data_IF_172114762447
#
_entry.id   IF_172114762447
#
_cell.length_a   1.000
_cell.length_b   1.000
_cell.length_c   1.000
_cell.angle_alpha   90.00
_cell.angle_beta   90.00
_cell.angle_gamma   90.00
#
_symmetry.space_group_name_H-M   'P 1'
#
loop_
_entity.id
_entity.type
_entity.pdbx_description
1 polymer ?
#
# COMPACT_ATOMS: atom_id res chain seq x y z
N UNK A 1 -6.82 30.29 -0.61
CA UNK A 1 -5.54 29.14 -0.95
C UNK A 1 -5.54 29.99 -2.39
N UNK A 2 -4.02 30.12 -2.68
CA UNK A 2 -3.69 30.37 -3.98
C UNK A 2 -3.21 28.85 -4.75
N UNK A 3 -3.38 28.98 -6.07
CA UNK A 3 -2.85 27.61 -7.27
C UNK A 3 -1.73 27.23 -6.46
N UNK A 4 -0.54 28.04 -6.05
CA UNK A 4 1.01 27.62 -5.84
C UNK A 4 0.69 26.99 -4.53
N UNK A 5 -0.12 26.74 -3.37
CA UNK A 5 -0.60 26.06 -2.49
C UNK A 5 -0.99 24.49 -2.33
N UNK A 6 -1.06 24.14 -3.83
CA UNK A 6 -1.37 23.02 -4.48
C UNK A 6 -0.23 22.27 -4.71
N UNK A 7 -0.15 20.50 -4.89
CA UNK A 7 1.19 19.64 -4.98
C UNK A 7 1.14 20.05 -6.60
N UNK A 8 2.26 20.03 -7.15
CA UNK A 8 2.54 20.21 -8.67
C UNK A 8 2.22 18.91 -9.52
N UNK A 9 1.48 19.04 -10.26
CA UNK A 9 1.14 17.80 -11.20
C UNK A 9 2.26 16.98 -11.39
N UNK A 10 3.57 17.14 -11.42
CA UNK A 10 4.72 16.36 -12.11
C UNK A 10 6.07 17.22 -10.70
N UNK A 11 5.86 16.69 -9.15
CA UNK A 11 6.97 17.20 -7.77
C UNK A 11 7.97 16.66 -8.78
N UNK A 12 8.61 16.93 -7.45
CA UNK A 12 10.32 16.33 -7.40
C UNK A 12 10.43 15.26 -6.56
N UNK A 13 10.57 13.91 -6.96
CA UNK A 13 9.99 12.49 -6.45
C UNK A 13 10.98 12.38 -5.62
N UNK A 14 10.58 11.45 -4.53
CA UNK A 14 11.25 11.09 -3.13
C UNK A 14 12.42 10.28 -3.87
N UNK A 15 13.72 9.74 -3.27
CA UNK A 15 14.86 8.48 -3.80
C UNK A 15 14.50 7.15 -3.85
N UNK A 16 14.34 6.94 -5.08
CA UNK A 16 13.64 4.95 -5.43
C UNK A 16 14.72 4.08 -4.42
N UNK A 17 14.67 3.11 -3.48
CA UNK A 17 14.78 2.16 -3.34
C UNK A 17 14.94 1.16 -4.44
N UNK A 18 15.90 1.56 -5.19
CA UNK A 18 15.90 0.78 -6.38
C UNK A 18 16.28 -1.48 -6.22
N UNK A 19 16.82 -1.46 -4.95
CA UNK A 19 16.96 -2.78 -4.45
C UNK A 19 15.33 -3.43 -4.14
N UNK A 20 14.35 -2.95 -3.92
CA UNK A 20 12.79 -3.10 -3.14
C UNK A 20 12.20 -3.13 -4.70
N UNK A 21 12.60 -1.59 -5.39
CA UNK A 21 11.94 -1.79 -6.77
C UNK A 21 12.34 -2.77 -7.75
N UNK A 22 13.41 -3.22 -7.46
CA UNK A 22 13.67 -4.87 -8.77
C UNK A 22 12.73 -5.30 -8.17
N UNK A 23 13.12 -6.24 -7.25
CA UNK A 23 11.93 -7.02 -6.07
C UNK A 23 10.96 -7.15 -6.84
N UNK A 24 10.29 -6.15 -6.74
CA UNK A 24 9.03 -5.78 -6.94
C UNK A 24 8.60 -6.16 -8.26
N UNK A 25 9.41 -5.24 -9.38
CA UNK A 25 9.61 -5.86 -10.86
C UNK A 25 9.33 -6.94 -11.44
N UNK A 26 10.53 -7.68 -10.57
CA UNK A 26 11.15 -9.09 -11.34
C UNK A 26 9.59 -10.06 -10.61
N UNK A 27 8.94 -9.78 -9.49
CA UNK A 27 7.74 -10.16 -9.18
C UNK A 27 6.47 -10.45 -9.98
N UNK A 28 6.11 -8.90 -10.30
CA UNK A 28 5.44 -8.74 -11.34
C UNK A 28 5.54 -8.93 -12.82
N UNK A 29 6.78 -9.10 -13.29
CA UNK A 29 7.25 -9.12 -14.92
C UNK A 29 6.72 -10.63 -14.73
N UNK A 30 7.07 -11.94 -14.10
CA UNK A 30 7.27 -13.07 -13.72
C UNK A 30 5.41 -13.73 -13.59
N UNK A 31 4.54 -12.98 -12.95
CA UNK A 31 3.24 -13.13 -12.53
C UNK A 31 2.25 -12.77 -13.61
N UNK A 32 2.93 -11.69 -14.52
CA UNK A 32 1.66 -10.25 -15.06
C UNK A 32 2.22 -10.29 -16.63
N UNK A 33 3.21 -10.77 -16.13
CA UNK A 33 4.46 -10.10 -17.93
C UNK A 33 3.39 -11.21 -19.09
N UNK A 34 3.33 -12.51 -18.79
CA UNK A 34 2.99 -13.54 -19.71
C UNK A 34 1.11 -13.63 -19.47
N UNK A 35 0.50 -12.71 -18.87
CA UNK A 35 -0.92 -12.15 -18.99
C UNK A 35 -0.88 -11.06 -19.25
N UNK A 36 -0.63 -9.81 -19.08
CA UNK A 36 -0.45 -8.46 -19.43
C UNK A 36 0.15 -7.66 -19.78
N UNK A 37 1.42 -7.36 -20.41
CA UNK A 37 2.28 -6.88 -20.85
C UNK A 37 2.34 -4.96 -20.03
N UNK A 38 1.01 -4.62 -20.83
CA UNK A 38 0.51 -3.33 -20.67
C UNK A 38 0.46 -2.70 -18.77
N UNK A 39 -0.11 -4.03 -18.21
CA UNK A 39 -0.70 -4.30 -16.71
C UNK A 39 1.14 -3.72 -16.25
N UNK A 40 2.27 -4.51 -16.59
CA UNK A 40 3.19 -4.74 -16.09
C UNK A 40 3.62 -3.18 -16.53
N UNK A 41 3.81 -2.80 -17.21
CA UNK A 41 3.87 -1.23 -17.59
C UNK A 41 3.30 -0.05 -16.82
N UNK A 42 1.99 -0.44 -16.72
CA UNK A 42 0.88 0.74 -15.58
C UNK A 42 1.23 0.09 -14.57
N UNK A 43 1.63 -0.51 -13.54
CA UNK A 43 2.21 -0.72 -12.70
C UNK A 43 3.57 -0.36 -12.31
N UNK A 44 4.55 -0.21 -12.97
CA UNK A 44 6.02 0.42 -13.10
C UNK A 44 5.55 1.94 -13.44
N UNK A 45 5.61 2.29 -14.15
CA UNK A 45 5.73 3.96 -14.63
C UNK A 45 4.66 5.07 -14.14
N UNK A 46 3.40 4.64 -13.71
CA UNK A 46 2.24 5.87 -13.20
C UNK A 46 2.20 5.41 -11.87
N UNK A 47 2.74 4.16 -11.30
CA UNK A 47 2.43 3.94 -9.90
C UNK A 47 3.13 3.87 -9.17
N UNK A 48 4.44 2.68 -9.16
CA UNK A 48 5.89 3.18 -8.54
C UNK A 48 7.06 3.62 -8.53
N UNK A 49 7.02 3.73 -9.78
CA UNK A 49 8.17 5.49 -10.41
C UNK A 49 7.88 6.56 -10.28
N UNK A 50 6.64 6.66 -10.44
CA UNK A 50 5.87 8.35 -9.91
C UNK A 50 4.88 8.37 -8.68
N UNK A 51 3.37 7.94 -8.66
CA UNK A 51 2.97 8.44 -7.37
C UNK A 51 3.28 7.89 -6.06
N UNK A 52 3.92 6.74 -6.24
CA UNK A 52 4.77 5.92 -4.58
C UNK A 52 5.98 6.72 -4.41
N UNK A 53 5.99 7.73 -5.39
CA UNK A 53 7.24 8.76 -4.60
C UNK A 53 6.88 9.89 -4.49
N UNK A 54 5.66 10.69 -4.91
CA UNK A 54 5.38 11.89 -4.85
C UNK A 54 5.25 12.40 -3.19
N UNK A 55 6.46 13.49 -2.85
CA UNK A 55 6.88 13.93 -1.22
C UNK A 55 5.44 14.42 -0.58
N UNK A 56 4.86 15.30 -0.90
CA UNK A 56 3.32 15.74 -0.17
C UNK A 56 2.48 14.55 0.31
N UNK A 57 2.77 12.90 0.11
CA UNK A 57 2.27 12.52 1.08
C UNK A 57 3.22 11.46 1.48
N UNK A 58 3.85 11.39 3.11
CA UNK A 58 5.05 10.21 3.22
C UNK A 58 4.76 9.08 3.09
N UNK A 59 6.03 8.11 2.51
CA UNK A 59 5.41 6.58 2.54
C UNK A 59 4.49 5.90 3.18
N UNK A 60 4.74 6.08 4.68
CA UNK A 60 3.57 5.49 5.84
C UNK A 60 2.32 5.77 5.31
N UNK A 61 1.73 7.42 5.28
CA UNK A 61 0.41 7.72 4.75
C UNK A 61 -0.13 7.35 3.90
N UNK A 62 0.38 7.29 2.89
CA UNK A 62 0.13 6.38 1.95
C UNK A 62 0.06 5.01 1.69
N UNK A 63 0.69 4.51 2.17
CA UNK A 63 0.15 3.49 2.42
C UNK A 63 -0.98 3.17 3.62
N UNK A 64 -1.03 3.46 4.46
CA UNK A 64 -1.84 3.90 5.61
C UNK A 64 -3.32 3.97 4.71
N UNK A 65 -3.37 5.16 3.72
CA UNK A 65 -4.74 5.68 2.85
C UNK A 65 -4.85 4.19 1.95
N UNK A 66 -3.93 4.04 1.35
CA UNK A 66 -4.28 2.86 0.38
C UNK A 66 -4.74 1.51 1.19
N UNK A 67 -4.44 0.87 2.07
CA UNK A 67 -4.93 0.05 3.53
C UNK A 67 -6.55 0.02 3.23
N UNK A 68 -6.67 1.40 3.83
CA UNK A 68 -7.99 2.07 4.52
C UNK A 68 -8.97 1.82 3.10
N UNK A 69 -8.42 2.49 1.82
CA UNK A 69 -9.46 2.00 0.73
C UNK A 69 -9.54 0.50 -0.23
N UNK A 70 -8.29 -0.34 0.33
CA UNK A 70 -8.61 -1.77 -0.18
C UNK A 70 -9.84 -2.67 0.83
N UNK A 71 -9.44 -2.16 2.21
CA UNK A 71 -10.17 -2.70 3.03
C UNK A 71 -11.98 -1.80 2.83
N UNK A 72 -12.09 -0.64 2.76
CA UNK A 72 -13.17 0.04 2.30
C UNK A 72 -13.72 -0.61 0.83
N UNK A 73 -13.30 -0.99 -0.29
CA UNK A 73 -13.28 -1.97 -1.36
C UNK A 73 -13.71 -3.19 -1.39
N UNK A 74 -13.51 -3.46 0.10
CA UNK A 74 -13.80 -5.18 0.45
C UNK A 74 -12.48 -6.18 -0.57
N UNK A 75 -11.66 -5.10 -1.06
CA UNK A 75 -10.36 -5.80 -1.55
C UNK A 75 -9.08 -6.47 -1.02
N UNK A 76 -9.57 -7.87 -0.19
CA UNK A 76 -9.16 -8.14 0.94
C UNK A 76 -7.62 -9.08 0.07
N UNK A 77 -7.59 -9.64 -0.77
CA UNK A 77 -6.66 -10.35 -1.85
C UNK A 77 -5.10 -9.39 -1.94
N UNK A 78 -5.84 -7.90 -1.59
CA UNK A 78 -4.29 -6.70 -1.87
C UNK A 78 -3.90 -6.31 -0.81
N UNK A 79 -4.90 -6.42 0.56
CA UNK A 79 -4.57 -6.20 1.79
C UNK A 79 -2.90 -6.61 2.48
N UNK A 80 -3.00 -7.94 2.44
CA UNK A 80 -1.73 -8.65 2.80
C UNK A 80 -0.43 -7.60 2.25
N UNK A 81 -0.21 -7.49 1.13
CA UNK A 81 1.20 -7.16 0.42
C UNK A 81 1.48 -5.82 0.65
N UNK A 82 0.07 -4.69 0.74
CA UNK A 82 0.15 -3.36 1.07
C UNK A 82 0.34 -3.41 2.35
N UNK A 83 -0.08 -4.05 3.36
CA UNK A 83 -0.50 -3.88 5.06
C UNK A 83 1.45 -3.97 5.08
N UNK A 84 1.79 -5.12 4.79
CA UNK A 84 3.34 -5.58 4.84
C UNK A 84 4.10 -3.97 4.73
N UNK A 85 3.38 -3.71 3.32
CA UNK A 85 4.44 -2.24 2.58
C UNK A 85 4.17 -1.12 3.89
N UNK A 86 3.00 -0.84 4.48
CA UNK A 86 2.54 0.11 5.00
C UNK A 86 3.53 -0.25 6.78
N UNK A 87 3.78 -1.46 6.88
CA UNK A 87 4.87 -1.44 7.99
C UNK A 87 6.11 -1.74 8.07
N UNK A 88 6.65 -1.78 6.52
CA UNK A 88 7.83 -1.29 6.10
C UNK A 88 7.97 0.24 6.13
N UNK A 89 6.81 0.90 5.76
CA UNK A 89 7.48 2.42 5.83
C UNK A 89 6.89 2.80 7.65
N UNK A 90 6.82 1.68 8.31
CA UNK A 90 6.77 2.32 9.88
C UNK A 90 5.23 2.68 10.27
N UNK A 91 4.24 2.09 9.82
CA UNK A 91 2.53 2.09 10.24
C UNK A 91 2.70 0.81 11.07
N UNK A 92 2.43 1.34 12.74
CA UNK A 92 2.72 0.18 13.65
C UNK A 92 1.34 -0.38 14.37
N UNK A 93 2.05 -1.98 14.41
CA UNK A 93 0.82 -3.23 15.09
C UNK A 93 -0.72 -2.58 15.08
N UNK A 94 -0.05 -1.74 16.10
CA UNK A 94 -1.81 -0.99 17.19
C UNK A 94 -2.21 -0.40 16.08
N UNK A 95 -1.84 0.58 15.49
CA UNK A 95 -2.50 1.57 14.25
C UNK A 95 -3.06 0.42 13.24
N UNK A 96 -2.40 -0.70 12.78
CA UNK A 96 -2.66 -1.20 11.56
C UNK A 96 -4.49 -2.04 12.36
N UNK A 97 -4.18 -2.11 13.64
CA UNK A 97 -5.01 -3.08 14.16
C UNK A 97 -7.12 -2.16 13.85
N UNK A 98 -6.19 -0.30 14.35
CA UNK A 98 -7.26 0.43 14.77
C UNK A 98 -7.83 1.11 13.33
N UNK A 99 -7.03 0.66 12.18
CA UNK A 99 -7.62 0.93 10.66
C UNK A 99 -8.42 -0.09 10.55
N UNK A 100 -8.60 -1.07 10.76
CA UNK A 100 -10.00 -2.28 10.70
C UNK A 100 -11.02 -1.80 11.52
N UNK A 101 -10.59 -1.21 12.62
CA UNK A 101 -12.03 -1.04 13.67
C UNK A 101 -12.83 0.33 13.43
N UNK A 102 -12.07 1.49 12.76
CA UNK A 102 -12.34 2.91 12.19
C UNK A 102 -12.98 1.92 10.81
N UNK A 103 -12.55 0.91 9.88
CA UNK A 103 -13.49 0.91 8.59
C UNK A 103 -14.49 0.40 8.75
N UNK A 104 -14.92 -0.63 10.35
CA UNK A 104 -16.00 -1.07 10.13
C UNK A 104 -17.45 0.19 10.15
N UNK A 105 -17.23 1.38 10.68
CA UNK A 105 -17.95 2.69 11.10
C UNK A 105 -18.05 3.08 9.56
N UNK A 106 -16.98 3.36 9.19
CA UNK A 106 -17.05 3.97 7.52
C UNK A 106 -17.27 3.62 6.00
N UNK A 107 -16.93 1.79 6.34
CA UNK A 107 -16.65 1.19 5.42
C UNK A 107 -18.07 -0.23 5.38
N UNK A 108 -18.32 -0.48 6.72
CA UNK A 108 -19.67 -1.05 7.22
C UNK A 108 -18.56 -2.41 7.89
N UNK A 109 -19.39 -3.56 8.77
CA UNK A 109 -19.28 -4.43 9.49
C UNK A 109 -18.70 -5.43 8.29
N UNK A 110 -19.06 -5.74 7.17
CA UNK A 110 -18.61 -7.08 6.56
C UNK A 110 -17.52 -6.58 6.08
N UNK A 111 -16.86 -5.20 5.24
CA UNK A 111 -15.25 -5.15 4.85
C UNK A 111 -14.62 -4.78 6.35
N UNK A 112 -14.70 -4.76 7.43
CA UNK A 112 -13.78 -4.85 8.56
C UNK A 112 -13.78 -6.15 8.83
N UNK A 113 -14.89 -7.21 9.10
CA UNK A 113 -14.69 -8.54 9.58
C UNK A 113 -13.79 -9.41 8.56
N UNK A 114 -14.12 -9.00 7.10
CA UNK A 114 -13.13 -9.70 5.81
C UNK A 114 -11.72 -9.19 5.77
N UNK A 115 -11.55 -7.92 6.44
CA UNK A 115 -10.11 -7.18 6.32
C UNK A 115 -9.42 -8.33 7.63
N UNK A 116 -9.99 -8.06 8.91
CA UNK A 116 -9.38 -8.62 10.05
C UNK A 116 -8.41 -9.79 10.01
N UNK A 117 -9.13 -11.52 9.69
CA UNK A 117 -8.34 -12.31 9.65
C UNK A 117 -7.46 -12.19 8.83
N UNK A 118 -7.07 -11.34 7.44
CA UNK A 118 -5.83 -10.94 6.52
C UNK A 118 -5.12 -10.25 7.17
N UNK A 119 -5.15 -9.23 8.05
CA UNK A 119 -4.50 -7.89 8.55
C UNK A 119 -3.95 -8.78 10.11
N UNK A 120 -4.82 -9.73 10.89
CA UNK A 120 -4.20 -10.65 11.94
C UNK A 120 -3.03 -11.52 11.32
N UNK A 121 -2.98 -12.06 10.09
CA UNK A 121 -2.41 -13.27 9.32
C UNK A 121 -0.76 -12.11 9.14
N UNK A 122 -1.10 -11.23 8.72
CA UNK A 122 0.38 -10.28 8.77
C UNK A 122 1.01 -10.04 9.86
N UNK A 123 0.01 -9.72 11.16
CA UNK A 123 0.64 -9.00 12.42
C UNK A 123 1.48 -10.10 13.03
N UNK A 124 0.64 -11.72 12.76
CA UNK A 124 1.22 -12.85 13.63
C UNK A 124 2.77 -12.87 12.44
N UNK A 125 2.29 -13.59 11.90
CA UNK A 125 3.55 -13.81 10.60
C UNK A 125 4.60 -12.69 10.91
N UNK A 126 4.64 -11.53 11.47
CA UNK A 126 5.79 -10.09 11.74
C UNK A 126 6.50 -10.77 12.91
N UNK A 127 5.56 -11.50 14.00
CA UNK A 127 6.09 -10.97 15.12
C UNK A 127 6.59 -12.74 14.80
N UNK A 128 6.48 -13.65 14.63
CA UNK A 128 7.10 -14.81 14.49
C UNK A 128 8.13 -14.88 13.70
N UNK A 129 8.34 -13.71 12.85
CA UNK A 129 10.16 -13.20 12.45
C UNK A 129 10.96 -12.52 13.49
N UNK A 130 10.91 -12.30 14.41
CA UNK A 130 11.50 -11.44 15.30
C UNK A 130 12.10 -11.71 16.59
N UNK A 131 11.55 -13.56 16.55
CA UNK A 131 11.54 -14.37 17.60
C UNK A 131 12.79 -15.13 16.86
#
# INVERSE_FOLDING_TARGET
MTAEALPAASPTLLPLNEQVEKQRADTVEKNVGPISPGLVKFTADPLFLDLWQRPALTPRDRSLVTVSALIAAGQSAQIGYHLNRAMDNGLSAEEAGEVVAQAAFYAGWPNAFTAAPVVGEVLRSRESKTE
#
